data_IF_282371949266
#
_entry.id   IF_282371949266
#
_cell.length_a   1.000
_cell.length_b   1.000
_cell.length_c   1.000
_cell.angle_alpha   90.00
_cell.angle_beta   90.00
_cell.angle_gamma   90.00
#
_symmetry.space_group_name_H-M   'P 1'
#
loop_
_entity.id
_entity.type
_entity.pdbx_description
1 polymer ?
#
# COMPACT_ATOMS: atom_id res chain seq x y z
N UNK A 1 -2.03 -16.27 -40.68
CA UNK A 1 -2.93 -14.78 -40.05
C UNK A 1 -3.22 -15.40 -38.25
N UNK A 2 -2.06 -14.55 -37.72
CA UNK A 2 -1.97 -14.30 -36.48
C UNK A 2 -2.90 -13.11 -35.65
N UNK A 3 -3.94 -13.63 -34.74
CA UNK A 3 -5.04 -12.94 -34.33
C UNK A 3 -4.51 -12.40 -32.92
N UNK A 4 -4.45 -11.23 -33.05
CA UNK A 4 -4.28 -10.38 -31.89
C UNK A 4 -4.64 -10.12 -30.97
N UNK A 5 -5.01 -10.61 -29.82
CA UNK A 5 -6.02 -10.53 -28.84
C UNK A 5 -5.57 -9.17 -27.82
N UNK A 6 -6.57 -8.40 -28.21
CA UNK A 6 -6.33 -7.62 -27.43
C UNK A 6 -6.87 -7.85 -25.96
N UNK A 7 -6.09 -7.87 -24.74
CA UNK A 7 -6.26 -7.89 -23.22
C UNK A 7 -6.05 -6.35 -22.83
N UNK A 8 -7.27 -4.98 -22.88
CA UNK A 8 -7.44 -4.47 -22.28
C UNK A 8 -7.36 -4.58 -21.00
N UNK A 9 -6.64 -4.91 -19.74
CA UNK A 9 -6.21 -5.64 -18.93
C UNK A 9 -5.53 -4.33 -17.55
N UNK A 10 -6.50 -3.81 -16.96
CA UNK A 10 -5.82 -2.68 -15.78
C UNK A 10 -4.94 -2.79 -15.68
N UNK A 11 -3.89 -1.65 -15.65
CA UNK A 11 -2.40 -1.64 -15.34
C UNK A 11 -2.72 -2.37 -13.74
N UNK A 12 -3.78 -2.07 -12.66
CA UNK A 12 -3.16 -2.78 -11.73
C UNK A 12 -3.10 -3.78 -11.42
N UNK A 13 -3.74 -4.90 -12.14
CA UNK A 13 -3.59 -6.23 -12.34
C UNK A 13 -2.40 -6.90 -12.84
N UNK A 14 -1.75 -6.29 -13.37
CA UNK A 14 -0.62 -6.50 -14.15
C UNK A 14 1.24 -6.12 -12.78
N UNK A 15 0.45 -5.25 -11.77
CA UNK A 15 1.98 -4.74 -11.24
C UNK A 15 1.82 -5.55 -9.92
N UNK A 16 0.98 -6.48 -9.24
CA UNK A 16 1.02 -7.61 -8.86
C UNK A 16 1.99 -8.59 -9.11
N UNK A 17 1.93 -8.90 -10.04
CA UNK A 17 2.48 -9.97 -11.03
C UNK A 17 3.94 -9.78 -10.89
N UNK A 18 4.24 -8.40 -11.16
CA UNK A 18 5.81 -7.89 -11.24
C UNK A 18 6.26 -8.15 -10.14
N UNK A 19 6.36 -8.43 -9.16
CA UNK A 19 6.64 -8.17 -7.91
C UNK A 19 6.78 -9.96 -7.20
N UNK A 20 6.32 -10.73 -7.88
CA UNK A 20 6.97 -12.08 -8.17
C UNK A 20 8.48 -12.26 -8.69
N UNK A 21 8.92 -11.83 -9.09
CA UNK A 21 9.91 -12.07 -10.18
C UNK A 21 11.43 -11.62 -9.95
N UNK A 22 11.58 -10.88 -9.01
CA UNK A 22 12.53 -10.02 -8.37
C UNK A 22 12.84 -9.73 -7.02
N UNK A 23 13.52 -10.70 -6.08
CA UNK A 23 13.70 -11.21 -4.64
C UNK A 23 14.15 -9.47 -4.10
N UNK A 24 14.47 -8.24 -4.67
CA UNK A 24 14.79 -7.54 -3.55
C UNK A 24 14.04 -6.57 -3.65
N UNK A 25 12.48 -7.00 -5.09
CA UNK A 25 11.38 -6.15 -4.69
C UNK A 25 10.47 -6.69 -3.28
N UNK A 26 10.44 -7.88 -3.56
CA UNK A 26 9.71 -8.80 -2.58
C UNK A 26 10.10 -8.51 -0.87
N UNK A 27 11.80 -8.42 -0.69
CA UNK A 27 12.46 -8.06 0.39
C UNK A 27 11.77 -6.36 0.94
N UNK A 28 12.17 -5.80 -0.24
CA UNK A 28 11.71 -4.43 0.02
C UNK A 28 10.02 -4.06 0.57
N UNK A 29 9.23 -4.61 -0.28
CA UNK A 29 7.79 -4.90 -0.29
C UNK A 29 7.60 -5.26 1.55
N UNK A 30 8.29 -6.29 2.34
CA UNK A 30 8.17 -6.97 3.78
C UNK A 30 8.57 -5.85 4.37
N UNK A 31 9.71 -5.30 4.02
CA UNK A 31 10.75 -4.59 4.97
C UNK A 31 10.16 -3.29 5.34
N UNK A 32 9.70 -2.54 4.08
CA UNK A 32 8.53 -1.43 4.20
C UNK A 32 7.53 -0.82 4.92
N UNK A 33 6.81 -2.50 5.46
CA UNK A 33 5.75 -2.39 6.05
C UNK A 33 5.42 -1.83 7.54
N UNK A 34 4.80 -0.80 7.49
CA UNK A 34 4.28 -0.01 8.67
C UNK A 34 3.06 -0.06 8.77
N UNK A 35 2.48 0.47 10.13
CA UNK A 35 1.09 0.25 10.74
C UNK A 35 0.60 1.68 10.47
N UNK A 36 -0.88 1.50 10.26
CA UNK A 36 -1.69 2.64 10.28
C UNK A 36 -2.25 2.35 11.99
N UNK A 37 -2.52 3.72 12.54
CA UNK A 37 -3.63 3.50 14.23
C UNK A 37 -4.93 4.96 13.59
N UNK A 38 -5.64 4.71 14.18
CA UNK A 38 -6.93 5.66 14.03
C UNK A 38 -7.30 5.62 16.05
N UNK A 39 -7.69 6.55 16.71
CA UNK A 39 -7.75 6.09 17.88
C UNK A 39 -7.25 5.01 18.68
N UNK A 40 -5.74 5.51 18.27
CA UNK A 40 -5.42 4.38 19.41
C UNK A 40 -5.23 2.85 18.84
N UNK A 41 -6.31 2.43 17.95
CA UNK A 41 -5.82 1.23 17.38
C UNK A 41 -5.23 0.89 15.89
N UNK A 42 -4.56 -0.28 15.95
CA UNK A 42 -3.79 -0.61 14.32
C UNK A 42 -5.18 -0.83 13.72
N UNK A 43 -5.29 0.08 12.50
CA UNK A 43 -6.17 0.32 11.96
C UNK A 43 -5.96 -0.24 10.37
N UNK A 44 -4.65 -0.63 9.91
CA UNK A 44 -3.96 -0.59 8.56
C UNK A 44 -2.64 -0.81 8.41
N UNK A 45 -2.01 -1.32 7.47
CA UNK A 45 -0.74 -1.26 7.27
C UNK A 45 -0.60 -0.72 5.68
N UNK A 46 0.64 -0.03 5.81
CA UNK A 46 0.96 0.29 4.14
C UNK A 46 2.34 -0.22 4.17
N UNK A 47 2.74 -0.89 2.86
CA UNK A 47 3.95 -0.71 2.12
C UNK A 47 3.84 0.05 1.44
N UNK A 48 5.53 1.07 1.28
CA UNK A 48 5.87 1.35 0.34
C UNK A 48 7.00 0.86 -0.29
N UNK A 49 6.86 0.80 -1.73
CA UNK A 49 8.07 0.35 -2.55
C UNK A 49 8.13 1.28 -4.20
N UNK A 50 9.43 1.85 -4.28
CA UNK A 50 9.22 2.86 -5.36
C UNK A 50 8.40 3.93 -5.43
N UNK A 51 8.38 4.50 -4.04
CA UNK A 51 7.67 5.52 -3.91
C UNK A 51 6.04 5.25 -4.45
N UNK A 52 5.68 3.71 -4.58
CA UNK A 52 4.04 3.50 -4.45
C UNK A 52 3.56 3.07 -3.15
N UNK A 53 2.55 3.54 -2.90
CA UNK A 53 1.97 3.06 -1.27
C UNK A 53 0.64 2.25 -1.76
N UNK A 54 1.03 1.44 -1.01
CA UNK A 54 -0.10 0.38 -0.81
C UNK A 54 -0.85 -0.38 0.39
N UNK A 55 -1.91 0.41 0.69
CA UNK A 55 -2.22 0.08 2.29
C UNK A 55 -3.41 -0.78 2.33
N UNK A 56 -3.21 -1.54 2.85
CA UNK A 56 -4.21 -3.12 3.32
C UNK A 56 -4.97 -2.87 4.90
N UNK A 57 -5.97 -2.79 4.96
CA UNK A 57 -6.98 -2.72 6.09
C UNK A 57 -6.74 -3.79 6.85
N UNK A 58 -6.85 -3.74 8.26
CA UNK A 58 -6.85 -4.52 9.04
C UNK A 58 -8.16 -5.07 9.25
N UNK A 59 -8.58 -6.73 9.26
CA UNK A 59 -9.82 -7.78 9.03
C UNK A 59 -10.59 -7.37 10.28
N UNK A 60 -9.77 -7.00 11.58
CA UNK A 60 -10.47 -6.70 12.52
C UNK A 60 -11.31 -5.41 13.17
N UNK A 61 -11.25 -4.58 11.78
CA UNK A 61 -11.70 -2.89 12.07
C UNK A 61 -12.22 -2.54 10.53
N UNK A 62 -13.10 -1.59 10.75
CA UNK A 62 -13.89 -0.70 9.92
C UNK A 62 -13.20 -0.78 9.02
N UNK A 63 -11.90 -0.82 8.75
CA UNK A 63 -11.25 -0.62 7.54
C UNK A 63 -11.19 -2.60 6.68
N UNK A 64 -11.89 -3.56 7.26
CA UNK A 64 -11.52 -4.49 6.61
C UNK A 64 -11.95 -4.66 5.16
N UNK A 65 -11.09 -5.43 4.03
CA UNK A 65 -11.56 -5.31 2.86
C UNK A 65 -10.68 -4.12 2.32
N UNK A 66 -10.24 -2.66 3.09
CA UNK A 66 -10.03 -2.08 1.90
C UNK A 66 -8.24 -2.33 1.57
N UNK A 67 -8.25 -1.68 0.64
CA UNK A 67 -7.29 -2.30 -0.76
C UNK A 67 -6.83 -0.83 -1.44
N UNK A 68 -5.76 -0.31 -1.08
CA UNK A 68 -5.83 1.07 -2.12
C UNK A 68 -4.54 1.36 -2.23
N UNK A 69 -4.24 1.59 -3.39
CA UNK A 69 -2.75 2.03 -4.31
C UNK A 69 -2.98 3.24 -4.57
N UNK A 70 -1.61 4.06 -4.65
CA UNK A 70 -1.25 5.24 -4.16
C UNK A 70 0.16 5.56 -5.17
N UNK A 71 0.03 6.34 -6.01
CA UNK A 71 1.00 6.38 -7.11
C UNK A 71 1.96 7.75 -6.91
N UNK A 72 1.42 8.30 -6.05
CA UNK A 72 1.99 9.84 -5.56
C UNK A 72 2.10 10.12 -4.23
N UNK A 73 3.13 10.99 -3.34
CA UNK A 73 3.02 10.83 -2.19
C UNK A 73 1.62 11.75 -1.56
N UNK A 74 1.42 12.86 -2.42
CA UNK A 74 0.32 13.59 -2.17
C UNK A 74 -1.22 13.06 -1.82
N UNK A 75 -1.56 12.13 -2.78
CA UNK A 75 -2.43 11.79 -2.36
C UNK A 75 -3.07 10.43 -1.58
N UNK A 76 -1.34 9.88 -1.19
CA UNK A 76 -1.30 9.01 -0.02
C UNK A 76 -1.51 9.96 1.46
N UNK A 77 -1.07 10.92 0.90
CA UNK A 77 -1.19 11.98 2.39
C UNK A 77 -2.51 12.62 2.68
N UNK A 78 -3.01 13.07 1.69
CA UNK A 78 -4.48 13.45 1.77
C UNK A 78 -5.20 12.46 2.65
N UNK A 79 -5.21 10.92 2.11
CA UNK A 79 -5.90 10.16 2.53
C UNK A 79 -5.37 9.78 3.86
N UNK A 80 -4.28 9.61 4.47
CA UNK A 80 -3.72 9.48 5.77
C UNK A 80 -4.79 10.51 6.71
N UNK A 81 -4.21 11.89 5.84
CA UNK A 81 -4.92 13.10 6.81
C UNK A 81 -6.70 13.15 6.69
N UNK A 82 -7.28 12.51 5.58
CA UNK A 82 -8.86 13.01 5.98
C UNK A 82 -9.38 11.60 6.82
N UNK A 83 -8.36 10.36 6.69
CA UNK A 83 -8.94 9.32 7.44
C UNK A 83 -8.33 8.78 8.98
N UNK A 84 -7.75 10.96 9.43
CA UNK A 84 -7.31 10.26 10.81
C UNK A 84 -6.24 9.49 10.76
N UNK A 85 -5.73 9.39 10.33
CA UNK A 85 -4.37 8.27 10.42
C UNK A 85 -3.13 8.38 10.63
N UNK A 86 -2.58 7.96 11.56
CA UNK A 86 -1.34 8.33 11.96
C UNK A 86 -0.22 6.91 11.81
N UNK A 87 1.29 6.95 11.97
CA UNK A 87 1.71 5.75 11.88
C UNK A 87 2.02 5.55 13.30
N UNK A 88 2.04 4.08 13.40
CA UNK A 88 2.82 3.62 14.85
C UNK A 88 4.19 4.72 15.26
N UNK A 89 3.63 5.36 16.57
CA UNK A 89 4.11 6.54 17.52
C UNK A 89 5.79 6.21 17.51
N UNK A 90 5.98 4.81 17.86
CA UNK A 90 7.28 4.11 17.95
C UNK A 90 8.03 4.25 16.47
N UNK A 91 7.54 4.53 14.91
CA UNK A 91 8.34 4.73 13.75
C UNK A 91 8.10 6.36 13.12
N UNK A 92 7.40 7.13 14.56
CA UNK A 92 7.02 8.17 14.34
C UNK A 92 8.21 9.04 14.81
N UNK A 93 8.55 8.56 16.05
CA UNK A 93 10.19 9.38 16.61
C UNK A 93 11.64 8.63 15.44
N UNK A 94 11.44 7.93 14.83
CA UNK A 94 12.65 7.89 13.96
C UNK A 94 12.38 8.40 11.69
N UNK A 95 11.45 9.51 12.14
CA UNK A 95 10.97 10.15 10.87
C UNK A 95 11.55 11.79 10.86
N UNK A 96 11.86 12.08 11.73
CA UNK A 96 12.57 13.44 12.09
C UNK A 96 14.22 13.37 12.64
#
# INVERSE_FOLDING_TARGET
MLRLNNICGDASANRQYTLRKNKSLIKQFFDSKQYLYQADRKVAHVHVVNDIYLIHGHHKTMFKGVKKTFNNKLEFANYIESNELYFEKAKQLSLF
#
